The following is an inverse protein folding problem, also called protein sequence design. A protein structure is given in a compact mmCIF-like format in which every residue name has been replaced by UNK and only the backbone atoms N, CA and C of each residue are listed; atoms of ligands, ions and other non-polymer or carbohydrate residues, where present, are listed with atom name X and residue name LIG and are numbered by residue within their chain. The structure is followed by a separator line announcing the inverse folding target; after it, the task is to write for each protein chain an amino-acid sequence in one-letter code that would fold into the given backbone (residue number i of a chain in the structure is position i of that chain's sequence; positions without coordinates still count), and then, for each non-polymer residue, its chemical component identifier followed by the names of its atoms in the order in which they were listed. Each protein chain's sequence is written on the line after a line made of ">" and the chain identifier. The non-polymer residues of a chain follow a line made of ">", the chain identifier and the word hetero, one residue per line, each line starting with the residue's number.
data_IF_824412444115
#
_entry.id   IF_824412444115
#
_cell.length_a   1.000
_cell.length_b   1.000
_cell.length_c   1.000
_cell.angle_alpha   90.00
_cell.angle_beta   90.00
_cell.angle_gamma   90.00
#
_symmetry.space_group_name_H-M   'P 1'
#
loop_
_entity.id
_entity.type
_entity.pdbx_description
1 polymer ?
#
# COMPACT_ATOMS: atom_id res chain seq x y z
N UNK A 1 2.73 8.47 2.28
CA UNK A 1 3.65 8.05 2.76
C UNK A 1 2.84 6.54 2.83
N UNK A 2 2.66 5.61 1.67
CA UNK A 2 2.26 4.44 1.52
C UNK A 2 1.64 3.55 2.76
N UNK A 3 1.18 2.60 3.50
CA UNK A 3 0.83 1.48 4.57
C UNK A 3 0.53 0.45 3.86
N UNK A 4 1.22 -0.66 4.52
CA UNK A 4 0.33 -2.22 4.33
C UNK A 4 0.01 -3.04 5.68
N UNK A 5 -0.99 -3.99 6.23
CA UNK A 5 -0.71 -4.11 7.49
C UNK A 5 -1.55 -5.55 6.74
N UNK A 6 -0.66 -6.79 7.22
CA UNK A 6 -1.21 -8.19 6.75
C UNK A 6 -1.19 -8.95 7.92
N UNK A 7 -2.22 -9.76 8.45
CA UNK A 7 -2.57 -10.53 9.06
C UNK A 7 -2.91 -12.05 8.66
N UNK A 8 -1.91 -13.30 9.40
CA UNK A 8 -2.50 -14.58 9.47
C UNK A 8 -3.14 -14.78 10.78
N UNK A 9 -4.21 -14.01 11.24
CA UNK A 9 -4.23 -14.32 12.73
C UNK A 9 -5.91 -15.04 12.98
N UNK A 10 -6.21 -14.24 11.61
CA UNK A 10 -7.99 -14.93 11.83
C UNK A 10 -8.59 -16.31 11.45
N UNK A 11 -9.15 -17.32 12.10
CA UNK A 11 -9.74 -17.87 11.98
C UNK A 11 -9.88 -18.63 10.41
N UNK A 12 -11.27 -17.55 9.84
CA UNK A 12 -12.05 -17.75 8.51
C UNK A 12 -10.85 -16.96 7.61
N UNK A 13 -10.39 -16.44 7.61
CA UNK A 13 -9.28 -15.47 6.72
C UNK A 13 -7.92 -15.74 7.06
N UNK A 14 -7.79 -17.00 6.83
CA UNK A 14 -5.64 -17.55 6.51
C UNK A 14 -4.78 -16.45 6.45
N UNK A 15 -5.36 -15.64 5.52
CA UNK A 15 -5.04 -14.16 5.22
C UNK A 15 -5.14 -12.84 5.01
N UNK A 16 -5.33 -12.11 5.37
CA UNK A 16 -5.96 -10.51 5.36
C UNK A 16 -4.75 -9.46 5.04
N UNK A 17 -4.86 -8.90 4.31
CA UNK A 17 -3.74 -7.13 4.22
C UNK A 17 -5.21 -6.33 4.10
N UNK A 18 -4.69 -5.18 4.66
CA UNK A 18 -5.14 -3.58 4.77
C UNK A 18 -3.87 -3.03 3.72
N UNK A 19 -4.56 -1.62 2.87
CA UNK A 19 -3.43 -0.68 2.60
C UNK A 19 -3.60 0.60 2.20
N UNK A 20 -3.11 1.71 2.41
CA UNK A 20 -3.15 3.01 1.93
C UNK A 20 -2.10 3.26 0.99
N UNK A 21 -2.59 3.44 -0.28
CA UNK A 21 -1.66 4.07 -1.43
C UNK A 21 -1.45 5.48 -0.89
N UNK A 22 -0.36 6.68 -0.42
CA UNK A 22 -0.29 7.78 -0.70
C UNK A 22 -0.23 7.92 -2.01
N UNK A 23 -0.18 9.53 -2.52
CA UNK A 23 0.42 9.79 -3.52
C UNK A 23 -0.34 11.21 -3.88
N UNK A 24 0.34 11.93 -4.68
CA UNK A 24 -0.44 13.23 -5.23
C UNK A 24 -1.21 13.05 -6.24
N UNK A 25 -3.01 13.62 -5.95
CA UNK A 25 -4.14 13.49 -6.56
C UNK A 25 -3.98 13.01 -7.64
N UNK A 26 -3.66 14.16 -8.31
CA UNK A 26 -3.30 14.38 -9.97
C UNK A 26 -2.49 13.22 -10.52
N UNK A 27 -2.40 12.38 -10.25
CA UNK A 27 -1.23 11.12 -10.70
C UNK A 27 -2.27 10.25 -11.22
N UNK A 28 -2.31 9.87 -12.31
CA UNK A 28 -3.28 9.89 -13.10
C UNK A 28 -2.82 7.76 -12.95
N UNK A 29 -4.10 7.09 -12.03
CA UNK A 29 -4.20 6.01 -12.08
C UNK A 29 -5.61 5.24 -12.59
N UNK A 30 -5.65 4.25 -12.85
CA UNK A 30 -6.55 2.93 -13.02
C UNK A 30 -7.35 2.39 -11.40
N UNK A 31 -8.31 2.26 -11.93
CA UNK A 31 -9.14 1.67 -10.73
C UNK A 31 -8.78 0.22 -10.52
N UNK A 32 -8.80 -0.77 -9.45
CA UNK A 32 -8.29 -2.49 -9.77
C UNK A 32 -9.33 -2.78 -10.68
N UNK A 33 -8.92 -3.55 -11.34
CA UNK A 33 -9.38 -4.40 -12.30
C UNK A 33 -8.61 -5.15 -13.02
N UNK A 34 -8.96 -6.40 -13.88
CA UNK A 34 -8.59 -7.29 -14.53
C UNK A 34 -7.62 -6.80 -15.79
N UNK A 35 -6.07 -6.90 -15.54
CA UNK A 35 -5.29 -6.28 -16.34
C UNK A 35 -5.49 -7.23 -17.51
N UNK A 36 -5.61 -6.06 -19.16
CA UNK A 36 -5.68 -6.27 -20.15
C UNK A 36 -4.33 -7.54 -20.45
N UNK A 37 -4.74 -8.35 -21.68
CA UNK A 37 -3.94 -9.60 -22.30
C UNK A 37 -2.20 -8.46 -22.58
N UNK A 38 -0.92 -9.11 -22.47
CA UNK A 38 -1.16 -10.60 -22.04
C UNK A 38 -1.40 -11.08 -20.56
N UNK A 39 -1.39 -10.00 -19.77
CA UNK A 39 -1.33 -10.62 -18.56
C UNK A 39 -2.70 -10.10 -17.58
N UNK A 40 -3.73 -11.02 -18.31
CA UNK A 40 -5.19 -11.47 -17.51
C UNK A 40 -5.49 -12.25 -16.38
N UNK A 41 -4.07 -12.21 -15.67
CA UNK A 41 -4.47 -13.26 -14.65
C UNK A 41 -4.25 -11.93 -13.47
N UNK A 42 -4.05 -11.13 -13.60
CA UNK A 42 -3.23 -10.10 -12.65
C UNK A 42 -4.31 -8.80 -12.34
N UNK A 43 -5.03 -8.90 -11.08
CA UNK A 43 -6.01 -8.15 -10.51
C UNK A 43 -5.08 -6.91 -9.61
N UNK A 44 -5.24 -5.66 -9.77
CA UNK A 44 -5.20 -4.46 -9.27
C UNK A 44 -4.97 -3.29 -10.14
N UNK A 45 -4.91 -2.19 -9.43
CA UNK A 45 -4.73 -0.48 -9.93
C UNK A 45 -3.51 -0.52 -10.79
N UNK A 46 -3.66 0.25 -11.67
CA UNK A 46 -2.48 0.44 -12.84
C UNK A 46 -1.95 2.62 -12.46
N UNK A 47 -0.80 2.45 -12.02
CA UNK A 47 -0.20 3.54 -12.57
C UNK A 47 -0.15 4.56 -13.88
N UNK A 48 -0.86 5.41 -14.33
CA UNK A 48 -1.22 6.04 -15.87
C UNK A 48 0.45 7.11 -15.98
N UNK A 49 0.96 7.36 -15.19
CA UNK A 49 2.23 8.26 -15.07
C UNK A 49 3.16 7.76 -15.93
N UNK A 50 3.46 6.32 -16.08
CA UNK A 50 4.59 5.77 -16.50
C UNK A 50 4.37 5.16 -17.81
N UNK A 51 5.15 4.87 -18.99
CA UNK A 51 4.49 3.70 -19.37
C UNK A 51 4.98 2.42 -19.18
N UNK A 52 5.68 1.82 -18.52
CA UNK A 52 5.32 0.36 -17.63
C UNK A 52 4.11 0.55 -17.62
N UNK A 53 3.08 1.30 -16.49
CA UNK A 53 1.87 1.50 -16.21
C UNK A 53 2.44 0.83 -14.87
N UNK A 54 3.75 1.40 -14.05
CA UNK A 54 3.48 0.22 -12.67
C UNK A 54 2.34 0.06 -11.79
N UNK A 55 2.35 -0.97 -10.82
CA UNK A 55 1.61 -1.00 -9.87
C UNK A 55 2.30 -1.03 -8.53
N UNK A 56 1.11 -0.87 -7.26
CA UNK A 56 1.28 -0.73 -5.77
C UNK A 56 1.30 -1.81 -5.38
N UNK A 57 -0.09 -2.34 -5.35
CA UNK A 57 -0.45 -3.51 -4.52
C UNK A 57 -1.56 -4.32 -6.09
N UNK A 58 -1.58 -5.89 -6.14
CA UNK A 58 -1.67 -6.59 -6.92
C UNK A 58 -2.01 -8.02 -6.30
N UNK A 59 -2.33 -8.45 -7.48
CA UNK A 59 -2.95 -10.45 -6.45
C UNK A 59 -2.99 -11.02 -8.34
N UNK A 60 -2.65 -12.29 -8.24
CA UNK A 60 -3.20 -12.94 -9.63
C UNK A 60 -4.09 -13.99 -8.98
N UNK A 61 -4.83 -14.70 -9.95
CA UNK A 61 -5.57 -16.21 -10.31
C UNK A 61 -4.88 -17.19 -9.56
N UNK A 62 -3.52 -16.78 -9.76
CA UNK A 62 -2.57 -18.65 -9.06
C UNK A 62 -2.23 -17.94 -7.38
N UNK A 63 -3.11 -16.91 -7.06
CA UNK A 63 -2.45 -16.28 -5.57
C UNK A 63 -1.04 -15.88 -5.27
N UNK A 64 -0.56 -15.60 -6.49
CA UNK A 64 0.93 -14.28 -6.53
C UNK A 64 0.40 -13.06 -6.11
N UNK A 65 0.76 -12.59 -4.59
CA UNK A 65 0.71 -10.89 -4.34
C UNK A 65 1.87 -10.15 -3.96
N UNK A 66 1.93 -8.82 -4.56
CA UNK A 66 2.80 -8.48 -4.54
C UNK A 66 2.53 -7.06 -4.16
N UNK A 67 3.26 -6.39 -2.95
CA UNK A 67 2.72 -4.61 -2.35
C UNK A 67 4.22 -4.00 -2.27
N UNK A 68 4.47 -2.92 -2.95
CA UNK A 68 5.46 -2.10 -2.85
C UNK A 68 4.92 -1.04 -2.34
N UNK A 69 6.03 -0.31 -0.99
CA UNK A 69 6.36 0.66 -0.85
C UNK A 69 7.58 1.51 -0.75
N UNK A 70 7.86 3.21 -1.40
CA UNK A 70 8.66 3.78 -1.74
C UNK A 70 8.88 4.17 -0.92
N UNK A 71 10.71 4.11 -0.35
CA UNK A 71 11.54 4.60 0.92
C UNK A 71 11.61 5.74 0.75
N UNK A 72 11.55 6.68 2.37
CA UNK A 72 11.38 8.10 2.00
C UNK A 72 12.94 8.25 2.03
N UNK A 73 13.67 8.67 1.29
CA UNK A 73 15.15 9.25 1.49
C UNK A 73 14.82 10.62 1.99
N UNK A 74 15.99 11.10 2.32
CA UNK A 74 16.46 13.10 3.10
C UNK A 74 17.17 12.91 2.05
N UNK A 75 16.91 14.42 1.23
CA UNK A 75 17.50 15.01 0.17
C UNK A 75 17.19 14.60 -1.35
N UNK A 76 17.27 15.81 -2.22
CA UNK A 76 16.94 15.52 -3.86
C UNK A 76 17.71 14.76 -4.17
N UNK A 77 18.35 13.64 -3.89
CA UNK A 77 18.95 12.90 -4.79
C UNK A 77 18.84 12.19 -6.19
N UNK A 78 19.18 13.35 -7.19
CA UNK A 78 18.72 12.69 -8.27
C UNK A 78 18.31 11.22 -8.72
N UNK A 79 17.56 10.76 -8.46
CA UNK A 79 16.86 9.45 -8.31
C UNK A 79 16.86 9.68 -9.95
N UNK A 80 17.66 8.38 -10.76
CA UNK A 80 17.11 8.22 -12.29
C UNK A 80 15.71 8.22 -12.48
N UNK A 81 14.89 9.06 -12.96
CA UNK A 81 13.74 9.34 -13.09
C UNK A 81 13.20 8.22 -14.00
N UNK A 82 13.92 7.41 -14.85
CA UNK A 82 13.89 6.67 -16.18
C UNK A 82 13.16 5.50 -15.71
N UNK A 83 13.53 4.73 -14.14
CA UNK A 83 12.84 3.77 -13.95
C UNK A 83 11.91 3.65 -13.23
N UNK A 84 10.25 2.76 -13.43
CA UNK A 84 9.24 2.75 -12.39
C UNK A 84 9.33 1.85 -11.26
N UNK A 85 9.68 2.25 -9.86
CA UNK A 85 9.30 0.99 -8.94
C UNK A 85 8.27 0.19 -9.19
N UNK A 86 7.16 0.76 -9.63
CA UNK A 86 5.97 -0.33 -9.70
C UNK A 86 6.41 -1.25 -11.00
N UNK A 87 7.29 -1.15 -11.54
CA UNK A 87 7.94 -2.03 -12.90
C UNK A 87 8.47 -3.22 -11.78
N UNK A 88 8.78 -3.07 -11.09
CA UNK A 88 9.71 -4.14 -10.27
C UNK A 88 7.90 -4.99 -9.29
N UNK A 89 7.24 -4.55 -9.32
CA UNK A 89 6.06 -5.38 -8.94
C UNK A 89 5.55 -5.96 -9.93
N UNK A 90 5.53 -5.28 -11.17
CA UNK A 90 4.65 -6.24 -12.39
C UNK A 90 6.14 -7.43 -12.48
N UNK A 91 6.97 -7.26 -12.22
CA UNK A 91 7.82 -8.32 -12.93
C UNK A 91 7.93 -9.62 -12.02
N UNK A 92 7.15 -9.38 -11.21
CA UNK A 92 6.80 -10.58 -10.40
C UNK A 92 5.34 -11.34 -10.46
N UNK A 93 4.50 -10.08 -10.60
CA UNK A 93 3.50 -10.67 -11.16
C UNK A 93 2.68 -10.97 -12.44
N UNK A 94 3.62 -10.42 -13.13
CA UNK A 94 3.38 -11.09 -14.89
C UNK A 94 4.51 -12.19 -15.54
N UNK A 95 4.93 -12.77 -14.11
CA UNK A 95 5.91 -14.20 -14.61
C UNK A 95 4.53 -15.41 -15.01
N UNK A 96 4.71 -15.67 -16.08
CA UNK A 96 3.99 -16.94 -16.24
C UNK A 96 3.46 -17.75 -15.40
N UNK A 97 2.19 -18.00 -15.35
CA UNK A 97 1.32 -18.94 -14.31
C UNK A 97 2.43 -20.46 -14.56
N UNK A 98 3.20 -20.90 -15.33
CA UNK A 98 3.93 -21.86 -15.52
C UNK A 98 5.54 -21.73 -15.87
N UNK A 99 5.96 -21.00 -15.62
CA UNK A 99 7.42 -21.09 -15.02
C UNK A 99 7.21 -21.54 -13.61
N UNK A 100 9.17 -21.90 -13.76
CA UNK A 100 9.62 -22.07 -12.43
C UNK A 100 10.42 -21.41 -11.76
N UNK A 101 10.00 -20.07 -11.96
CA UNK A 101 11.12 -19.16 -11.35
C UNK A 101 10.64 -18.99 -9.94
N UNK A 102 11.47 -19.62 -8.59
CA UNK A 102 11.09 -19.13 -7.52
C UNK A 102 10.86 -17.35 -6.70
N UNK A 103 10.60 -17.21 -5.74
CA UNK A 103 10.69 -16.32 -5.10
C UNK A 103 12.14 -15.88 -4.96
N UNK A 104 13.36 -16.40 -4.57
CA UNK A 104 14.30 -16.64 -4.28
C UNK A 104 14.73 -15.88 -5.69
N UNK A 105 15.02 -17.01 -7.14
CA UNK A 105 15.23 -16.58 -8.19
C UNK A 105 14.96 -15.45 -8.52
N UNK A 106 13.49 -14.63 -8.43
CA UNK A 106 13.22 -13.35 -8.86
C UNK A 106 14.39 -12.39 -7.80
N UNK A 107 14.20 -12.53 -6.47
CA UNK A 107 15.33 -11.63 -6.10
C UNK A 107 16.65 -11.51 -6.21
N UNK A 108 17.52 -13.04 -6.80
CA UNK A 108 18.89 -12.84 -7.54
C UNK A 108 19.11 -11.97 -8.44
N UNK A 109 17.70 -12.66 -9.41
CA UNK A 109 17.74 -11.54 -10.74
C UNK A 109 17.31 -9.67 -10.39
N UNK A 110 16.88 -9.39 -9.14
CA UNK A 110 16.62 -8.35 -9.42
C UNK A 110 17.91 -7.61 -8.43
N UNK A 111 18.33 -8.13 -7.87
CA UNK A 111 19.70 -7.90 -7.18
C UNK A 111 20.89 -7.56 -7.98
N UNK A 112 20.61 -8.37 -9.15
CA UNK A 112 21.62 -8.55 -10.40
C UNK A 112 21.30 -7.35 -11.16
N UNK A 113 20.64 -6.93 -11.36
CA UNK A 113 20.04 -5.86 -12.26
C UNK A 113 20.67 -4.14 -11.78
N UNK A 114 22.15 -4.18 -12.58
CA UNK A 114 22.31 -3.27 -12.14
C UNK A 114 21.90 -2.12 -12.02
N UNK A 115 20.56 -1.67 -12.49
CA UNK A 115 19.47 -0.47 -12.41
C UNK A 115 18.61 -0.54 -11.00
N UNK A 116 18.69 -1.53 -10.48
CA UNK A 116 17.89 -1.69 -8.80
C UNK A 116 18.63 -0.37 -7.94
N UNK A 117 19.75 -0.53 -8.31
CA UNK A 117 20.88 0.37 -7.05
C UNK A 117 20.64 2.00 -7.66
N UNK A 118 20.69 2.21 -8.63
CA UNK A 118 20.18 3.80 -9.00
C UNK A 118 18.37 3.80 -9.17
N UNK A 119 17.93 2.76 -8.62
CA UNK A 119 16.56 3.27 -8.11
C UNK A 119 16.24 3.90 -6.81
N UNK A 120 15.18 4.63 -6.88
CA UNK A 120 14.88 5.21 -5.56
C UNK A 120 14.45 3.71 -4.61
N UNK A 121 14.34 4.15 -3.31
CA UNK A 121 14.53 3.16 -2.48
C UNK A 121 13.11 2.63 -2.63
N UNK A 122 12.84 1.06 -2.21
CA UNK A 122 12.05 0.59 -1.88
C UNK A 122 11.94 -0.49 -0.99
N UNK A 123 10.48 -1.07 -0.40
CA UNK A 123 10.32 -2.31 -0.10
C UNK A 123 9.34 -3.08 -0.33
N UNK A 124 9.69 -4.07 -1.60
CA UNK A 124 8.69 -4.69 -1.86
C UNK A 124 8.29 -6.25 -0.79
N UNK A 125 7.12 -6.72 -0.72
CA UNK A 125 6.73 -7.28 0.10
C UNK A 125 5.79 -8.77 -1.20
N UNK A 126 6.42 -9.85 -1.00
CA UNK A 126 5.80 -10.41 -2.31
C UNK A 126 5.85 -12.53 -1.74
N UNK A 127 4.79 -12.72 -1.84
CA UNK A 127 4.65 -14.40 -2.68
C UNK A 127 3.48 -14.96 -2.94
N UNK A 128 4.01 -15.86 -3.12
CA UNK A 128 2.50 -17.48 -3.19
C UNK A 128 1.66 -17.68 -2.21
N UNK A 129 0.25 -16.66 -2.31
CA UNK A 129 -0.32 -17.61 -1.21
C UNK A 129 -0.96 -18.98 -1.39
N UNK A 130 -0.69 -19.54 -0.17
CA UNK A 130 -1.36 -21.27 -0.26
C UNK A 130 -2.29 -21.24 0.68
N UNK A 131 -3.16 -22.49 1.09
CA UNK A 131 -3.71 -22.58 1.78
C UNK A 131 -2.76 -23.26 2.81
N UNK A 132 -2.93 -22.88 4.40
CA UNK A 132 -2.55 -23.33 5.59
C UNK A 132 -1.75 -24.97 5.53
N UNK A 133 -1.44 -25.41 5.44
CA UNK A 133 -0.81 -26.99 5.82
C UNK A 133 -1.39 -27.42 7.06
N UNK A 134 -2.34 -28.29 7.00
CA UNK A 134 -2.91 -29.13 8.40
C UNK A 134 -1.59 -29.77 9.37
N UNK A 135 -1.92 -29.38 10.63
CA UNK A 135 -0.96 -29.92 11.60
C UNK A 135 -0.56 -31.15 11.36
N UNK A 136 0.98 -31.42 11.47
CA UNK A 136 1.49 -32.15 11.84
C UNK A 136 1.32 -32.85 13.41
N UNK A 137 1.34 -33.91 13.87
CA UNK A 137 1.01 -34.10 15.26
C UNK A 137 1.71 -33.52 16.30
N UNK A 138 2.42 -32.90 15.69
CA UNK A 138 3.68 -32.25 16.67
C UNK A 138 3.05 -30.64 17.64
N UNK A 139 2.14 -30.56 17.31
CA UNK A 139 1.01 -29.26 17.83
C UNK A 139 1.75 -27.78 17.79
N UNK A 140 2.91 -27.51 16.64
CA UNK A 140 3.05 -26.67 16.31
C UNK A 140 2.21 -25.63 14.79
N UNK A 141 2.40 -24.62 15.14
CA UNK A 141 1.29 -23.51 14.38
C UNK A 141 1.31 -24.28 12.99
N UNK A 142 0.27 -24.37 11.93
CA UNK A 142 0.30 -24.49 10.60
C UNK A 142 1.56 -23.68 9.79
N UNK A 143 2.19 -24.42 9.27
CA UNK A 143 3.72 -23.76 8.35
C UNK A 143 2.72 -23.35 6.95
N UNK A 144 3.41 -21.91 6.24
CA UNK A 144 2.44 -21.47 5.75
C UNK A 144 3.76 -20.82 4.57
N UNK A 145 3.82 -21.13 2.97
CA UNK A 145 5.25 -20.53 2.26
C UNK A 145 5.82 -18.86 2.89
N UNK A 146 4.96 -18.50 3.45
CA UNK A 146 5.31 -17.06 4.10
C UNK A 146 5.13 -16.33 2.45
N UNK A 147 5.55 -14.40 2.95
CA UNK A 147 6.08 -13.84 2.17
C UNK A 147 6.94 -12.70 2.07
N UNK A 148 7.94 -12.76 0.91
CA UNK A 148 9.25 -12.73 1.06
C UNK A 148 9.35 -11.01 1.02
N UNK A 149 10.24 -10.19 1.47
CA UNK A 149 10.54 -8.70 1.75
C UNK A 149 11.98 -8.86 1.06
N UNK A 150 12.02 -7.98 -0.08
CA UNK A 150 12.93 -7.48 -0.41
C UNK A 150 13.35 -5.93 -0.57
N UNK A 151 14.43 -5.20 -0.80
CA UNK A 151 14.81 -3.85 -0.43
C UNK A 151 15.97 -3.36 -1.09
N UNK A 152 16.16 -2.48 -1.84
CA UNK A 152 17.38 -2.00 -2.07
C UNK A 152 18.42 -1.02 -1.46
N UNK A 153 17.47 -0.68 -0.12
CA UNK A 153 18.22 -0.05 0.78
C UNK A 153 18.57 -0.81 2.08
N UNK A 154 18.47 -2.07 2.03
CA UNK A 154 18.95 -3.25 3.27
C UNK A 154 19.92 -4.20 2.51
N UNK A 155 21.29 -4.67 3.08
CA UNK A 155 21.88 -5.29 2.70
C UNK A 155 20.89 -6.51 2.63
N UNK A 156 21.14 -7.45 1.51
CA UNK A 156 20.43 -8.64 1.55
C UNK A 156 21.04 -9.89 2.09
N UNK A 157 20.45 -10.25 3.14
CA UNK A 157 21.33 -11.72 4.05
C UNK A 157 21.60 -12.65 2.94
N UNK A 158 22.37 -13.67 3.26
CA UNK A 158 22.04 -14.73 2.05
C UNK A 158 20.81 -15.29 2.42
N UNK A 159 19.78 -15.00 3.09
CA UNK A 159 18.38 -15.93 2.88
C UNK A 159 17.38 -14.32 2.67
N UNK A 160 16.77 -14.48 1.87
CA UNK A 160 15.29 -14.02 1.67
C UNK A 160 14.71 -14.08 3.31
N UNK A 161 14.70 -12.42 3.80
CA UNK A 161 13.87 -12.57 4.78
C UNK A 161 12.06 -13.01 4.49
N UNK A 162 11.26 -13.83 5.41
CA UNK A 162 9.97 -13.73 5.05
C UNK A 162 8.90 -13.86 6.17
N UNK A 163 8.10 -13.17 5.86
CA UNK A 163 6.98 -12.87 7.13
C UNK A 163 5.36 -13.99 6.79
N UNK A 164 4.60 -13.87 7.61
CA UNK A 164 3.81 -14.55 7.29
C UNK A 164 3.82 -16.16 7.69
N UNK A 165 4.64 -16.80 7.97
CA UNK A 165 5.21 -18.10 7.96
C UNK A 165 4.46 -19.09 8.38
N UNK A 166 3.88 -18.51 9.76
CA UNK A 166 2.77 -19.55 10.82
C UNK A 166 1.71 -18.83 10.38
N UNK A 167 0.65 -19.21 11.21
CA UNK A 167 -0.73 -18.70 11.44
C UNK A 167 -0.23 -18.06 12.93
N UNK A 168 -1.53 -16.73 13.24
CA UNK A 168 -1.35 -15.66 14.49
C UNK A 168 -0.27 -14.48 14.45
N UNK A 169 0.22 -14.47 13.13
CA UNK A 169 1.18 -13.55 13.19
C UNK A 169 0.52 -12.25 12.46
N UNK A 170 1.12 -11.03 12.47
CA UNK A 170 0.58 -9.58 12.36
C UNK A 170 1.97 -8.83 12.02
N UNK A 171 1.96 -8.38 10.33
CA UNK A 171 2.72 -7.82 10.31
C UNK A 171 2.74 -6.52 9.54
N UNK A 172 3.53 -5.12 9.67
CA UNK A 172 3.49 -4.06 8.41
C UNK A 172 4.39 -3.57 7.99
N UNK A 173 4.32 -2.96 6.84
CA UNK A 173 5.41 -2.50 6.08
C UNK A 173 4.98 -0.71 5.82
N UNK A 174 5.71 0.01 5.65
CA UNK A 174 5.62 1.51 4.89
C UNK A 174 6.99 1.89 4.45
N UNK A 175 6.88 3.12 4.46
CA UNK A 175 8.32 3.74 3.47
C UNK A 175 9.37 3.81 4.05
N UNK A 176 9.91 2.77 4.89
CA UNK A 176 11.09 2.40 5.60
C UNK A 176 11.37 1.16 5.52
N UNK A 177 12.59 0.49 5.90
CA UNK A 177 12.86 -1.00 6.00
C UNK A 177 11.90 -1.58 7.38
N UNK A 178 11.67 -3.14 6.47
CA UNK A 178 11.05 -3.50 7.29
C UNK A 178 11.50 -3.64 8.63
N UNK A 179 10.85 -3.66 9.51
CA UNK A 179 11.32 -3.80 11.34
C UNK A 179 11.24 -2.61 11.90
N UNK A 180 11.29 -1.29 10.87
CA UNK A 180 11.50 -0.15 11.48
C UNK A 180 10.22 0.60 12.58
N UNK A 181 10.55 0.38 13.92
CA UNK A 181 9.75 0.88 14.98
C UNK A 181 9.68 2.30 14.75
N UNK A 182 10.94 2.87 13.86
CA UNK A 182 10.47 4.40 14.32
C UNK A 182 8.99 5.16 13.12
N UNK A 183 8.27 4.44 12.39
CA UNK A 183 7.06 4.89 12.49
C UNK A 183 5.70 4.57 12.69
N UNK A 184 5.19 5.16 13.95
CA UNK A 184 4.44 4.95 14.88
C UNK A 184 3.07 4.08 14.14
N UNK A 185 2.95 4.96 13.26
CA UNK A 185 2.08 4.27 12.10
C UNK A 185 1.85 2.94 12.01
N UNK A 186 2.55 2.49 11.56
CA UNK A 186 3.04 0.87 11.23
C UNK A 186 2.27 0.27 12.87
N UNK A 187 3.34 0.30 13.68
CA UNK A 187 2.90 -0.23 15.22
C UNK A 187 1.47 0.03 15.44
N UNK A 188 0.95 1.10 15.00
CA UNK A 188 -0.71 1.16 15.94
C UNK A 188 -1.23 0.56 14.56
N UNK A 189 -1.00 0.68 13.15
CA UNK A 189 -1.60 -0.11 12.25
C UNK A 189 -1.90 -1.89 12.36
N UNK A 190 -0.47 -2.15 13.02
CA UNK A 190 -0.70 -3.50 13.69
C UNK A 190 -1.87 -4.06 14.85
N UNK A 191 -1.31 -3.28 15.44
CA UNK A 191 -2.09 -2.99 16.61
C UNK A 191 -3.77 -3.18 16.70
N UNK A 192 -3.89 -2.18 16.28
CA UNK A 192 -5.25 -1.70 15.25
C UNK A 192 -5.94 -3.15 14.46
N UNK A 193 -5.01 -3.73 14.08
CA UNK A 193 -5.63 -4.80 12.91
C UNK A 193 -5.72 -5.79 13.78
N UNK A 194 -4.77 -6.44 15.02
CA UNK A 194 -5.22 -7.47 15.47
C UNK A 194 -6.39 -7.20 16.59
N UNK A 195 -6.41 -6.26 17.24
CA UNK A 195 -7.50 -5.34 18.15
C UNK A 195 -9.16 -6.41 17.13
N UNK A 196 -9.39 -5.41 15.65
CA UNK A 196 -10.34 -5.79 15.10
C UNK A 196 -10.47 -7.22 14.89
N UNK A 197 -9.52 -7.80 14.80
CA UNK A 197 -9.61 -8.99 14.15
C UNK A 197 -9.90 -9.86 16.10
N UNK A 198 -8.97 -9.78 16.96
CA UNK A 198 -10.15 -10.32 18.04
C UNK A 198 -11.77 -10.01 18.31
N UNK A 199 -11.94 -8.60 18.00
CA UNK A 199 -13.19 -8.59 18.50
C UNK A 199 -14.19 -8.90 17.86
N UNK A 200 -13.65 -9.48 16.29
CA UNK A 200 -14.66 -9.89 15.23
C UNK A 200 -14.95 -11.41 15.03
N UNK A 201 -13.42 -12.23 16.44
CA UNK A 201 -13.61 -13.42 16.56
C UNK A 201 -14.87 -13.66 17.78
N UNK A 202 -14.24 -12.74 19.12
CA UNK A 202 -15.04 -12.80 19.98
C UNK A 202 -16.80 -12.65 19.67
N UNK A 203 -16.67 -11.50 18.81
CA UNK A 203 -18.27 -11.11 18.13
C UNK A 203 -18.23 -11.18 17.17
N UNK A 204 -18.53 -11.87 16.24
CA UNK A 204 -18.65 -11.95 14.79
C UNK A 204 -19.69 -11.32 14.13
N UNK A 205 -18.81 -10.12 13.22
CA UNK A 205 -19.76 -9.20 12.39
C UNK A 205 -20.60 -9.71 11.86
N UNK A 206 -22.06 -9.00 11.62
CA UNK A 206 -23.37 -9.27 11.40
C UNK A 206 -23.05 -10.19 9.77
N UNK A 207 -22.35 -9.31 8.96
CA UNK A 207 -21.90 -9.63 7.45
C UNK A 207 -20.32 -9.60 7.74
N UNK A 208 -19.54 -9.90 6.16
CA UNK A 208 -18.16 -9.87 5.76
C UNK A 208 -17.96 -8.33 5.57
N UNK A 209 -19.23 -7.53 5.29
CA UNK A 209 -19.18 -6.24 4.54
C UNK A 209 -18.99 -5.25 5.92
N UNK A 210 -19.30 -5.45 6.85
CA UNK A 210 -19.34 -4.87 8.20
C UNK A 210 -18.16 -5.42 8.98
N UNK A 211 -17.25 -6.25 8.82
CA UNK A 211 -16.07 -6.24 9.08
C UNK A 211 -14.69 -6.00 7.77
N UNK A 212 -15.21 -5.31 6.66
CA UNK A 212 -14.35 -5.07 5.84
C UNK A 212 -14.44 -3.54 6.19
N UNK A 213 -15.86 -3.26 6.69
CA UNK A 213 -15.60 -1.64 6.91
C UNK A 213 -14.83 -1.59 8.30
N UNK A 214 -14.95 -2.24 9.12
CA UNK A 214 -14.13 -2.19 10.11
C UNK A 214 -12.64 -2.09 9.93
N UNK A 215 -12.69 -3.15 9.59
CA UNK A 215 -11.20 -2.86 8.81
C UNK A 215 -10.60 -1.37 7.88
N UNK A 216 -11.12 -1.38 6.81
CA UNK A 216 -11.59 0.25 6.57
C UNK A 216 -11.40 1.18 7.47
N UNK A 217 -11.73 1.05 8.91
CA UNK A 217 -11.79 2.02 9.69
C UNK A 217 -10.18 2.54 10.28
N UNK A 218 -9.90 1.45 10.06
CA UNK A 218 -8.44 1.06 10.59
C UNK A 218 -7.47 2.48 9.19
N UNK A 219 -7.94 2.04 8.13
CA UNK A 219 -7.38 3.03 6.77
C UNK A 219 -7.25 3.87 7.18
N UNK A 220 -8.50 4.71 7.99
CA UNK A 220 -8.77 6.12 7.92
C UNK A 220 -8.54 7.22 9.53
N UNK A 221 -7.74 6.98 10.24
CA UNK A 221 -6.89 7.10 11.10
C UNK A 221 -5.78 7.91 10.43
N UNK A 222 -6.48 9.46 11.03
CA UNK A 222 -5.46 10.42 10.62
C UNK A 222 -5.29 11.01 12.44
N UNK A 223 -3.80 11.07 12.24
CA UNK A 223 -2.87 11.82 13.57
C UNK A 223 -2.32 13.02 13.23
N UNK A 224 -2.22 13.15 11.55
CA UNK A 224 -1.26 14.68 11.91
C UNK A 224 -1.87 15.70 12.39
N UNK A 225 -0.89 16.47 12.85
CA UNK A 225 -1.32 17.63 13.44
C UNK A 225 -1.58 18.86 12.22
N UNK A 226 -2.51 19.58 12.58
CA UNK A 226 -2.78 21.13 11.27
C UNK A 226 -0.97 21.45 11.08
N UNK A 227 -0.35 21.54 9.84
CA UNK A 227 0.46 22.50 9.94
C UNK A 227 0.60 23.74 10.91
N UNK A 228 2.01 23.88 11.11
CA UNK A 228 1.97 25.04 11.90
C UNK A 228 2.35 26.60 11.05
N UNK A 229 1.65 27.67 11.22
CA UNK A 229 2.38 29.05 10.70
C UNK A 229 3.93 29.08 10.47
N UNK A 230 4.39 28.85 8.88
CA UNK A 230 6.10 29.14 9.30
C UNK A 230 6.73 27.53 9.24
N UNK A 231 5.60 26.71 9.93
CA UNK A 231 6.87 25.51 9.56
C UNK A 231 7.29 25.09 8.05
N UNK A 232 8.20 24.48 8.28
CA UNK A 232 8.86 23.96 6.49
C UNK A 232 8.21 22.51 6.42
N UNK A 233 8.24 23.06 4.83
CA UNK A 233 7.22 21.43 4.13
C UNK A 233 8.36 20.31 4.92
N UNK A 234 9.66 19.95 4.34
CA UNK A 234 9.98 18.59 4.90
C UNK A 234 10.27 18.61 6.24
N UNK A 235 9.91 18.87 7.23
CA UNK A 235 9.28 18.89 8.78
C UNK A 235 8.03 18.56 8.93
N UNK A 236 7.38 19.59 7.88
CA UNK A 236 5.98 19.04 8.11
C UNK A 236 5.45 17.82 8.12
N UNK A 237 6.57 17.28 6.26
CA UNK A 237 6.15 16.10 5.94
C UNK A 237 6.51 14.88 7.48
N UNK A 238 7.88 15.14 7.86
CA UNK A 238 7.73 14.34 9.26
C UNK A 238 6.94 13.51 10.05
N UNK A 239 6.11 14.81 10.03
CA UNK A 239 4.56 14.17 10.78
C UNK A 239 3.57 12.93 9.98
N UNK A 240 3.83 13.12 9.32
CA UNK A 240 3.02 11.98 7.99
C UNK A 240 3.43 10.19 8.23
N UNK A 241 4.46 9.99 8.90
CA UNK A 241 4.83 8.85 9.52
C UNK A 241 4.14 8.41 11.10
N UNK A 242 3.41 9.52 11.52
CA UNK A 242 2.67 9.37 12.65
C UNK A 242 0.95 8.46 12.11
N UNK A 243 0.78 8.62 10.97
CA UNK A 243 -0.74 8.79 10.77
C UNK A 243 -0.96 7.84 9.68
N UNK A 244 -1.94 7.02 9.79
CA UNK A 244 -2.18 6.04 8.64
C UNK A 244 -3.37 6.51 7.28
N UNK A 245 -3.60 7.40 7.65
CA UNK A 245 -4.59 8.31 6.46
C UNK A 245 -3.85 9.95 6.31
N UNK A 246 -3.54 10.22 4.96
CA UNK A 246 -3.04 11.74 4.71
C UNK A 246 -4.41 12.48 4.19
N UNK A 247 -5.12 12.87 5.06
CA UNK A 247 -5.79 13.74 3.94
C UNK A 247 -5.13 14.73 3.19
N UNK A 248 -6.01 14.75 1.93
CA UNK A 248 -5.05 15.87 1.19
C UNK A 248 -5.25 17.48 1.57
N UNK A 249 -6.15 18.09 2.33
CA UNK A 249 -6.23 19.20 2.86
C UNK A 249 -4.91 19.44 3.76
N UNK A 250 -4.36 18.40 3.99
CA UNK A 250 -3.14 18.39 5.30
C UNK A 250 -1.97 18.45 4.42
N UNK A 251 -1.87 17.46 3.12
CA UNK A 251 -0.97 17.35 1.63
C UNK A 251 -0.90 18.06 1.07
N UNK A 252 -1.32 19.79 1.05
CA UNK A 252 -0.91 20.61 -0.01
C UNK A 252 0.16 21.06 0.04
N UNK A 253 0.85 21.18 -1.46
CA UNK A 253 2.12 21.99 -1.50
C UNK A 253 1.87 23.15 -1.71
N UNK A 254 1.67 24.27 -0.59
CA UNK A 254 1.98 25.61 -0.50
C UNK A 254 3.33 26.03 -1.55
N UNK A 255 2.62 26.26 -2.64
CA UNK A 255 4.02 26.73 -3.09
C UNK A 255 4.60 28.06 -2.84
N UNK A 256 5.75 28.43 -2.73
CA UNK A 256 6.13 29.86 -1.95
C UNK A 256 6.23 30.63 -2.77
N UNK A 257 5.37 31.47 -3.63
CA UNK A 257 4.80 33.01 -3.93
C UNK A 257 5.49 33.40 -3.25
N UNK A 258 6.69 34.22 -2.62
CA UNK A 258 7.00 35.36 -2.24
C UNK A 258 8.21 34.81 -1.61
N UNK A 259 9.34 35.20 -2.38
CA UNK A 259 10.77 35.65 -1.94
C UNK A 259 11.36 36.91 -2.82
N UNK A 260 10.46 36.95 -4.14
CA UNK A 260 10.89 38.18 -5.27
C UNK A 260 9.97 39.09 -5.38
N UNK A 261 9.12 39.52 -4.85
CA UNK A 261 8.63 40.68 -5.20
C UNK A 261 8.47 41.67 -3.85
N UNK A 262 9.64 41.89 -3.49
CA UNK A 262 9.69 43.19 -2.63
C UNK A 262 9.67 44.26 -3.70
N UNK A 263 8.43 45.34 -3.98
CA UNK A 263 8.55 46.59 -4.57
C UNK A 263 7.25 46.87 -4.76
N UNK A 264 6.94 47.77 -3.81
CA UNK A 264 5.89 49.11 -3.87
C UNK A 264 4.35 48.47 -3.92
N UNK A 265 3.45 48.93 -2.51
CA UNK A 265 3.18 50.19 -1.65
C UNK A 265 1.95 50.16 -1.46
N UNK A 266 1.37 50.63 -0.37
CA UNK A 266 0.17 51.65 -0.06
C UNK A 266 -1.00 50.43 0.70
N UNK A 267 -1.79 51.23 1.49
CA UNK A 267 -2.88 50.60 2.11
C UNK A 267 -4.13 50.55 1.36
N UNK A 268 -4.68 49.53 2.65
CA UNK A 268 -6.34 49.66 2.64
C UNK A 268 -6.98 48.61 2.43
N UNK A 269 -8.11 48.00 3.55
CA UNK A 269 -9.17 47.28 3.25
C UNK A 269 -9.55 45.97 4.35
N UNK A 270 -9.75 46.02 5.29
CA UNK A 270 -10.53 45.15 5.72
C UNK A 270 -11.51 44.38 5.07
N UNK A 271 -11.52 42.80 5.18
CA UNK A 271 -12.60 41.90 4.39
C UNK A 271 -12.01 40.32 4.89
N UNK A 272 -13.16 40.29 6.24
CA UNK A 272 -12.99 38.93 6.34
C UNK A 272 -13.02 37.86 5.26
N UNK A 273 -12.84 36.88 4.54
CA UNK A 273 -13.65 36.35 3.54
C UNK A 273 -13.83 34.38 4.46
N UNK A 274 -15.00 34.36 4.87
CA UNK A 274 -15.63 33.07 4.78
C UNK A 274 -15.69 32.41 3.62
N UNK A 275 -15.47 31.10 4.09
CA UNK A 275 -15.48 29.70 2.89
C UNK A 275 -14.34 29.81 2.25
N UNK A 276 -12.93 29.78 2.13
CA UNK A 276 -12.31 29.32 0.78
C UNK A 276 -12.42 27.89 0.09
N UNK A 277 -13.05 28.78 -1.10
CA UNK A 277 -13.31 28.20 -2.10
C UNK A 277 -11.26 27.46 -2.14
N UNK A 278 -11.45 26.41 -2.58
CA UNK A 278 -10.30 25.30 -2.94
C UNK A 278 -9.88 25.69 -4.18
N UNK A 279 -9.40 26.06 -4.33
CA UNK A 279 -7.79 26.52 -5.90
C UNK A 279 -7.94 25.05 -6.16
N UNK A 280 -8.53 24.32 -6.50
CA UNK A 280 -8.32 23.07 -8.13
C UNK A 280 -7.28 23.45 -8.71
N UNK A 281 -5.84 22.45 -8.58
CA UNK A 281 -5.54 22.04 -9.88
C UNK A 281 -3.26 22.80 -9.61
N UNK A 282 -3.22 21.48 -9.19
CA UNK A 282 -1.81 20.37 -9.64
C UNK A 282 -0.86 20.00 -8.12
N UNK A 283 -1.32 20.11 -7.08
CA UNK A 283 0.12 19.54 -6.26
C UNK A 283 -0.82 19.67 -4.88
N UNK A 284 -1.75 19.07 -4.94
CA UNK A 284 -2.41 18.16 -3.18
C UNK A 284 -1.14 16.55 -3.20
N UNK A 285 -1.22 16.00 -2.33
CA UNK A 285 -0.61 14.74 -2.01
C UNK A 285 -1.33 14.40 -0.53
N UNK A 286 -1.88 12.95 -0.69
CA UNK A 286 -2.86 12.39 0.24
C UNK A 286 -3.05 11.11 -0.26
N UNK A 287 -4.00 10.06 1.04
CA UNK A 287 -4.47 9.06 0.31
C UNK A 287 -5.31 8.94 -0.46
N UNK A 288 -5.08 8.34 -1.71
CA UNK A 288 -5.86 8.15 -2.56
C UNK A 288 -6.88 6.82 -3.18
N UNK A 289 -5.74 5.72 -2.34
CA UNK A 289 -6.35 4.01 -2.64
C UNK A 289 -6.42 3.76 -1.22
N UNK A 290 -7.37 3.04 -0.70
CA UNK A 290 -7.87 2.30 0.30
C UNK A 290 -7.90 0.62 -0.04
N UNK A 291 -7.67 -0.28 0.43
CA UNK A 291 -7.60 -1.68 0.02
C UNK A 291 -7.53 -2.79 0.86
N UNK A 292 -8.92 -3.47 1.23
CA UNK A 292 -8.68 -4.66 1.80
C UNK A 292 -8.73 -5.72 0.90
N UNK A 293 -7.70 -6.99 1.44
CA UNK A 293 -7.98 -8.01 0.43
C UNK A 293 -8.06 -9.62 1.67
N UNK A 294 -9.03 -10.05 1.62
CA UNK A 294 -9.36 -10.91 2.50
C UNK A 294 -9.03 -13.01 1.77
N UNK A 295 -8.65 -13.84 2.19
CA UNK A 295 -8.51 -15.33 1.83
C UNK A 295 -9.11 -15.89 2.58
N UNK A 296 -10.04 -16.82 2.33
CA UNK A 296 -10.84 -17.60 3.44
C UNK A 296 -10.08 -18.66 3.30
N UNK A 297 -10.42 -19.91 4.33
CA UNK A 297 -9.96 -21.58 4.05
C UNK A 297 -10.08 -22.21 2.73
N UNK A 298 -11.34 -22.03 2.04
CA UNK A 298 -11.40 -22.08 0.37
C UNK A 298 -10.63 -21.61 -0.44
N UNK A 299 -9.35 -20.59 -0.43
CA UNK A 299 -9.06 -19.71 -1.11
C UNK A 299 -9.58 -18.81 -1.89
N UNK A 300 -10.71 -18.62 -1.84
CA UNK A 300 -11.53 -17.16 -2.18
C UNK A 300 -11.31 -16.09 -1.42
N UNK A 301 -10.81 -15.50 -2.66
CA UNK A 301 -10.19 -13.66 -2.11
C UNK A 301 -11.48 -12.54 -2.19
N UNK A 302 -11.75 -11.81 -1.36
CA UNK A 302 -12.50 -10.90 -1.50
C UNK A 302 -11.52 -9.58 -1.58
N UNK A 303 -11.59 -8.91 -3.05
CA UNK A 303 -10.41 -7.55 -2.91
C UNK A 303 -11.48 -6.42 -3.11
N UNK A 304 -11.15 -5.36 -2.27
CA UNK A 304 -11.99 -4.20 -2.13
C UNK A 304 -11.43 -3.10 -2.28
N UNK A 305 -11.21 -2.20 -3.31
CA UNK A 305 -10.14 -0.97 -2.89
C UNK A 305 -11.28 0.03 -3.19
N UNK A 306 -11.32 0.92 -2.51
CA UNK A 306 -11.82 2.57 -2.02
C UNK A 306 -11.19 3.47 -2.95
N UNK A 307 -11.66 4.04 -3.95
CA UNK A 307 -10.99 4.73 -4.19
C UNK A 307 -11.64 6.56 -3.72
N UNK A 308 -10.77 7.13 -2.87
CA UNK A 308 -11.12 8.39 -2.45
C UNK A 308 -11.22 10.03 -2.79
N UNK A 309 -10.81 10.06 -4.21
CA UNK A 309 -10.79 10.95 -4.75
C UNK A 309 -10.95 10.54 -6.57
N UNK A 310 -11.48 11.54 -7.14
CA UNK A 310 -11.32 11.58 -8.44
C UNK A 310 -10.29 12.09 -9.39
N UNK A 311 -10.12 12.31 -10.52
CA UNK A 311 -9.02 12.83 -11.31
C UNK A 311 -8.64 14.34 -11.15
N UNK A 312 -10.10 14.92 -10.83
CA UNK A 312 -9.97 16.46 -10.44
C UNK A 312 -9.94 16.22 -9.32
N UNK A 313 -9.36 15.55 -8.34
CA UNK A 313 -9.48 15.90 -7.20
C UNK A 313 -10.75 16.03 -5.73
N UNK A 314 -11.57 15.30 -7.00
CA UNK A 314 -12.71 15.84 -6.05
C UNK A 314 -13.19 14.48 -5.12
N UNK A 315 -13.42 14.31 -3.71
CA UNK A 315 -13.80 13.40 -3.29
C UNK A 315 -14.88 12.14 -3.58
N UNK A 316 -14.93 11.02 -3.89
CA UNK A 316 -15.76 10.26 -4.74
C UNK A 316 -16.57 9.26 -3.09
N UNK A 317 -17.81 9.65 -3.61
CA UNK A 317 -18.97 8.89 -2.47
C UNK A 317 -19.79 7.70 -3.03
N UNK A 318 -20.16 6.99 -1.82
CA UNK A 318 -21.21 5.87 -2.46
C UNK A 318 -20.66 5.20 -3.73
N UNK A 319 -21.29 4.73 -4.06
CA UNK A 319 -21.24 3.26 -5.35
C UNK A 319 -20.01 3.25 -6.24
N UNK A 320 -19.96 4.96 -6.39
CA UNK A 320 -18.46 4.90 -7.49
C UNK A 320 -17.10 5.24 -6.98
N UNK A 321 -17.21 5.31 -5.11
CA UNK A 321 -16.09 4.96 -4.72
C UNK A 321 -15.21 3.30 -4.80
N UNK A 322 -16.11 2.28 -3.89
CA UNK A 322 -15.83 1.40 -3.97
C UNK A 322 -15.68 0.53 -5.09
N UNK A 323 -14.41 -0.64 -5.32
CA UNK A 323 -14.51 -1.96 -6.69
C UNK A 323 -14.45 -2.94 -5.68
N UNK A 324 -15.01 -4.11 -5.77
CA UNK A 324 -14.98 -5.37 -5.21
C UNK A 324 -15.21 -6.43 -6.32
N UNK A 325 -14.27 -7.34 -6.41
CA UNK A 325 -13.92 -8.68 -6.91
C UNK A 325 -13.46 -9.53 -6.00
N UNK A 326 -13.89 -10.81 -6.38
CA UNK A 326 -14.20 -12.05 -5.69
C UNK A 326 -13.84 -13.21 -6.71
N UNK A 327 -12.67 -14.06 -6.60
CA UNK A 327 -12.62 -15.26 -7.53
C UNK A 327 -11.69 -16.28 -6.11
N UNK A 328 -11.33 -17.51 -6.81
CA UNK A 328 -10.56 -18.51 -5.93
C UNK A 328 -9.50 -18.51 -6.41
N UNK A 329 -8.39 -18.69 -5.47
CA UNK A 329 -6.83 -19.00 -6.41
C UNK A 329 -6.92 -20.19 -6.80
N UNK A 330 -6.41 -20.56 -7.92
CA UNK A 330 -5.88 -21.49 -9.04
C UNK A 330 -4.69 -21.94 -8.08
N UNK A 331 -5.20 -23.53 -7.59
CA UNK A 331 -4.33 -24.71 -6.76
C UNK A 331 -4.28 -24.32 -5.52
N UNK A 332 -5.19 -23.20 -5.14
CA UNK A 332 -5.09 -23.02 -3.29
C UNK A 332 -4.54 -24.35 -2.35
N UNK A 333 -5.37 -25.30 -2.89
CA UNK A 333 -5.00 -26.75 -2.22
C UNK A 333 -3.89 -27.48 -2.37
N UNK A 334 -2.87 -27.03 -3.59
CA UNK A 334 -1.95 -27.43 -3.75
C UNK A 334 -1.97 -28.73 -4.71
N UNK A 335 -3.36 -29.17 -5.16
CA UNK A 335 -3.25 -29.93 -6.61
C UNK A 335 -3.37 -29.11 -7.68
N UNK A 336 -2.47 -29.58 -8.24
CA UNK A 336 -1.83 -29.03 -9.88
C UNK A 336 -3.22 -29.81 -10.94
#
# INVERSE_FOLDING_TARGET
>A
MCISVLSTAHPEYPFLLISNRDEFLSRPTLRADWWNPPSSQVLGGRDLQRQERGTWLAITKQGRIAILTNFREEGDTEINQAKSRGAITNSYLTIPPDSGETEEGLAERLMKDVGIHDMGGFTMLYGKLQAPKSLNDSGSSPNMPGLAIISNRTESSSRLRRIATHQGETHGISNSHFGDTTWPKVIRGQELLKRVIEDNVATPSSSQNDFIENLFSILCVDDIPKRKLGEDWDMYVRHMRNSIMIPPAKGQVIENRAADQLRVGDAGGMETPDHAKVESGQKAYGTTKQTVILVNQEGKVTYVERTLFDQDGMPLEGKDRDVRHEFVINGWNGIS
#
